data_IF_516622776592
#
_entry.id   IF_516622776592
#
_cell.length_a   1.000
_cell.length_b   1.000
_cell.length_c   1.000
_cell.angle_alpha   90.00
_cell.angle_beta   90.00
_cell.angle_gamma   90.00
#
_symmetry.space_group_name_H-M   'P 1'
#
loop_
_entity.id
_entity.type
_entity.pdbx_description
1 polymer ?
#
# COMPACT_ATOMS: atom_id res chain seq x y z
N UNK A 1 -53.82 -34.22 -19.56
CA UNK A 1 -52.68 -33.86 -18.68
C UNK A 1 -51.39 -33.21 -19.62
N UNK A 2 -51.50 -32.01 -18.78
CA UNK A 2 -50.20 -30.84 -19.68
C UNK A 2 -48.86 -31.68 -18.98
N UNK A 3 -48.10 -30.56 -19.71
CA UNK A 3 -46.77 -30.56 -18.98
C UNK A 3 -45.30 -31.48 -19.35
N UNK A 4 -44.16 -30.67 -19.94
CA UNK A 4 -44.18 -29.13 -20.29
C UNK A 4 -42.37 -29.72 -20.91
N UNK A 5 -42.51 -28.82 -21.86
CA UNK A 5 -40.87 -28.39 -22.57
C UNK A 5 -40.17 -27.79 -21.91
N UNK A 6 -38.92 -28.10 -21.30
CA UNK A 6 -38.00 -27.25 -20.82
C UNK A 6 -36.94 -27.41 -21.87
N UNK A 7 -36.35 -26.63 -22.90
CA UNK A 7 -35.60 -26.08 -23.65
C UNK A 7 -34.83 -25.41 -22.72
N UNK A 8 -33.81 -25.29 -21.85
CA UNK A 8 -33.01 -24.32 -21.29
C UNK A 8 -32.34 -24.11 -22.26
N UNK A 9 -32.15 -23.11 -23.31
CA UNK A 9 -31.54 -22.22 -24.25
C UNK A 9 -31.16 -20.98 -23.47
N UNK A 10 -29.92 -21.14 -22.77
CA UNK A 10 -29.25 -20.06 -22.35
C UNK A 10 -28.19 -19.57 -23.10
N UNK A 11 -28.90 -18.33 -23.72
CA UNK A 11 -28.41 -17.49 -24.11
C UNK A 11 -27.28 -16.59 -23.87
N UNK A 12 -25.49 -17.35 -23.67
CA UNK A 12 -24.36 -16.49 -23.33
C UNK A 12 -24.53 -15.66 -24.63
N UNK A 13 -25.03 -14.41 -24.74
CA UNK A 13 -24.87 -13.43 -25.61
C UNK A 13 -24.02 -12.13 -25.11
N UNK A 14 -22.84 -12.94 -24.45
CA UNK A 14 -21.48 -11.78 -24.49
C UNK A 14 -20.21 -11.94 -24.97
N UNK A 15 -19.73 -11.66 -25.90
CA UNK A 15 -17.91 -11.17 -26.46
C UNK A 15 -18.24 -10.26 -27.56
N UNK A 16 -18.27 -8.89 -26.77
CA UNK A 16 -17.90 -7.88 -27.81
C UNK A 16 -16.07 -7.61 -27.52
N UNK A 17 -15.72 -7.67 -28.12
CA UNK A 17 -14.30 -6.82 -28.68
C UNK A 17 -12.71 -8.01 -28.65
N UNK A 18 -12.49 -8.41 -29.93
CA UNK A 18 -11.47 -8.38 -30.22
C UNK A 18 -10.11 -7.42 -29.63
N UNK A 19 -9.61 -7.27 -28.43
CA UNK A 19 -8.88 -6.40 -28.43
C UNK A 19 -7.66 -7.64 -28.84
N UNK A 20 -6.37 -6.93 -29.51
CA UNK A 20 -5.64 -7.36 -29.74
C UNK A 20 -4.47 -8.17 -28.55
N UNK A 21 -4.77 -9.30 -28.16
CA UNK A 21 -4.59 -10.01 -27.26
C UNK A 21 -3.10 -10.35 -26.82
N UNK A 22 -2.49 -9.54 -26.27
CA UNK A 22 -1.40 -9.74 -25.61
C UNK A 22 -1.47 -11.06 -24.94
N UNK A 23 -0.68 -11.94 -25.17
CA UNK A 23 -0.70 -13.60 -24.30
C UNK A 23 0.05 -13.26 -22.55
N UNK A 24 -1.49 -13.38 -21.96
CA UNK A 24 -1.07 -13.21 -20.84
C UNK A 24 -0.46 -14.27 -19.90
N UNK A 25 0.56 -13.71 -19.66
CA UNK A 25 1.70 -14.65 -19.01
C UNK A 25 0.92 -15.29 -17.30
N UNK A 26 1.03 -16.56 -17.54
CA UNK A 26 0.89 -17.21 -16.23
C UNK A 26 1.44 -18.00 -15.33
N UNK A 27 1.64 -18.70 -14.71
CA UNK A 27 2.08 -20.13 -14.04
C UNK A 27 1.19 -20.92 -14.45
N UNK A 28 2.13 -22.17 -14.65
CA UNK A 28 1.76 -23.58 -15.34
C UNK A 28 1.97 -24.66 -14.32
N UNK A 29 2.95 -24.73 -13.84
CA UNK A 29 3.08 -25.78 -12.45
C UNK A 29 4.16 -24.99 -11.35
N UNK A 30 4.61 -25.77 -10.48
CA UNK A 30 6.13 -25.36 -9.19
C UNK A 30 5.61 -26.71 -8.85
N UNK A 31 7.52 -26.57 -8.91
CA UNK A 31 8.03 -28.08 -7.86
C UNK A 31 8.95 -27.28 -6.72
N UNK A 32 8.16 -27.99 -5.76
CA UNK A 32 8.78 -27.47 -4.64
C UNK A 32 9.81 -28.87 -3.96
N UNK A 33 10.82 -28.63 -3.66
CA UNK A 33 11.58 -29.79 -3.30
C UNK A 33 12.73 -29.59 -1.96
N UNK A 34 12.11 -29.96 -1.22
CA UNK A 34 12.59 -30.08 0.43
C UNK A 34 12.03 -28.58 0.71
N UNK A 35 11.15 -28.05 0.85
CA UNK A 35 10.99 -26.63 1.53
C UNK A 35 9.95 -26.56 2.09
N UNK A 36 10.19 -26.32 3.61
CA UNK A 36 9.41 -26.53 4.87
C UNK A 36 9.03 -27.24 5.24
N UNK A 37 7.66 -27.32 5.76
CA UNK A 37 6.76 -28.91 5.79
C UNK A 37 6.75 -29.77 4.22
N UNK A 38 7.35 -29.50 3.40
CA UNK A 38 7.21 -30.07 2.17
C UNK A 38 8.52 -31.04 2.19
N UNK A 39 8.29 -32.18 2.61
CA UNK A 39 9.59 -33.24 2.52
C UNK A 39 9.22 -33.58 1.30
N UNK A 40 10.71 -33.93 0.51
CA UNK A 40 10.78 -35.15 -1.26
C UNK A 40 10.46 -33.64 -2.35
N UNK A 41 10.24 -34.10 -3.23
CA UNK A 41 9.51 -32.98 -4.20
C UNK A 41 7.72 -33.44 -4.13
N UNK A 42 7.39 -31.92 -4.15
CA UNK A 42 6.19 -32.03 -4.11
C UNK A 42 5.61 -31.01 -5.36
N UNK A 43 4.54 -31.87 -6.21
CA UNK A 43 4.34 -30.45 -7.58
C UNK A 43 2.71 -30.14 -7.02
N UNK A 44 3.02 -28.35 -7.52
CA UNK A 44 1.62 -27.98 -7.06
C UNK A 44 0.90 -27.50 -8.55
N UNK A 45 0.14 -28.15 -8.80
CA UNK A 45 -0.64 -27.49 -10.12
C UNK A 45 -1.34 -28.75 -11.17
N UNK A 46 -1.84 -28.53 -12.22
CA UNK A 46 -1.43 -27.03 -13.19
C UNK A 46 -2.48 -26.26 -12.50
N UNK A 47 -2.00 -25.26 -12.63
CA UNK A 47 -2.79 -23.67 -12.40
C UNK A 47 -3.58 -23.54 -13.18
N UNK A 48 -4.83 -22.80 -13.24
CA UNK A 48 -5.74 -22.23 -13.89
C UNK A 48 -5.11 -21.01 -14.74
N UNK A 49 -5.90 -20.63 -15.38
CA UNK A 49 -5.09 -19.14 -16.15
C UNK A 49 -6.03 -17.76 -15.42
N UNK A 50 -7.17 -17.88 -15.06
CA UNK A 50 -7.88 -17.19 -14.20
C UNK A 50 -7.63 -17.02 -12.70
N UNK A 51 -7.90 -18.51 -12.12
CA UNK A 51 -8.47 -18.50 -10.66
C UNK A 51 -7.86 -19.86 -10.02
N UNK A 52 -7.12 -20.33 -9.07
CA UNK A 52 -6.39 -20.95 -8.90
C UNK A 52 -6.84 -21.28 -7.03
N UNK A 53 -7.46 -22.14 -6.25
CA UNK A 53 -7.51 -22.25 -5.14
C UNK A 53 -6.68 -22.85 -4.45
N UNK A 54 -6.27 -22.85 -3.41
CA UNK A 54 -5.38 -23.82 -2.04
C UNK A 54 -6.14 -24.32 -1.16
N UNK A 55 -6.91 -25.29 -1.19
CA UNK A 55 -7.92 -26.01 0.15
C UNK A 55 -7.05 -27.39 0.75
N UNK A 56 -6.98 -27.03 1.80
CA UNK A 56 -6.88 -28.54 2.42
C UNK A 56 -7.30 -28.53 4.29
N UNK A 57 -6.91 -29.69 5.13
CA UNK A 57 -6.90 -29.73 6.16
C UNK A 57 -6.09 -28.89 6.94
N UNK A 58 -6.40 -28.33 8.50
CA UNK A 58 -5.49 -27.35 9.19
C UNK A 58 -4.13 -28.28 9.61
N UNK A 59 -2.98 -27.68 8.74
CA UNK A 59 -1.94 -27.64 9.45
C UNK A 59 -1.38 -28.60 7.68
N UNK A 60 -2.06 -28.63 6.81
CA UNK A 60 -1.42 -29.44 5.63
C UNK A 60 -0.39 -28.89 4.60
N UNK A 61 -0.18 -27.78 5.38
CA UNK A 61 0.97 -26.13 4.59
C UNK A 61 0.39 -25.71 3.59
N UNK A 62 -0.96 -25.20 3.42
CA UNK A 62 -1.24 -24.54 2.38
C UNK A 62 -0.42 -23.22 2.08
N UNK A 63 -0.13 -22.15 3.36
CA UNK A 63 0.35 -21.21 3.61
C UNK A 63 1.91 -21.45 2.73
N UNK A 64 2.66 -22.86 3.01
CA UNK A 64 3.79 -23.13 2.21
C UNK A 64 3.68 -22.15 0.50
N UNK A 65 2.94 -22.58 0.17
CA UNK A 65 2.63 -22.47 -1.22
C UNK A 65 2.77 -21.30 -1.53
N UNK A 66 1.99 -20.18 -1.09
CA UNK A 66 2.59 -18.55 -0.80
C UNK A 66 3.76 -18.32 -0.77
N UNK A 67 4.04 -18.92 0.84
CA UNK A 67 5.45 -18.64 0.86
C UNK A 67 6.54 -19.08 0.00
N UNK A 68 6.35 -20.10 -0.47
CA UNK A 68 7.43 -20.54 -2.15
C UNK A 68 6.95 -19.47 -3.21
N UNK A 69 5.93 -18.90 -3.23
CA UNK A 69 5.94 -17.75 -4.64
C UNK A 69 6.89 -16.42 -4.16
N UNK A 70 6.13 -16.24 -2.64
CA UNK A 70 7.51 -14.96 -2.00
C UNK A 70 8.81 -15.19 -1.99
N UNK A 71 8.99 -16.19 -1.47
CA UNK A 71 10.81 -16.77 -1.72
C UNK A 71 11.64 -16.29 -3.47
N UNK A 72 10.46 -17.20 -3.79
CA UNK A 72 10.76 -17.03 -5.73
C UNK A 72 11.08 -15.30 -6.11
N UNK A 73 9.57 -14.55 -6.11
CA UNK A 73 9.62 -13.00 -6.32
C UNK A 73 10.74 -11.91 -5.17
N UNK A 74 11.01 -12.63 -3.94
CA UNK A 74 11.95 -11.61 -3.31
C UNK A 74 11.49 -11.07 -2.49
N UNK A 75 9.83 -11.20 -1.98
CA UNK A 75 9.26 -10.00 -1.15
C UNK A 75 9.78 -10.30 0.13
N UNK A 76 10.58 -11.29 0.63
CA UNK A 76 10.74 -11.95 1.90
C UNK A 76 12.44 -11.85 2.38
N UNK A 77 13.89 -11.62 1.47
CA UNK A 77 14.81 -11.63 1.77
C UNK A 77 15.79 -11.37 3.01
N UNK A 78 15.05 -10.12 3.76
CA UNK A 78 15.70 -9.41 4.84
C UNK A 78 15.08 -9.81 6.24
N UNK A 79 14.00 -11.09 5.99
CA UNK A 79 13.42 -10.96 7.19
C UNK A 79 13.22 -12.49 7.21
N UNK A 80 13.82 -13.35 6.42
CA UNK A 80 13.76 -15.06 6.28
C UNK A 80 15.46 -15.78 6.87
N UNK A 81 16.22 -14.59 6.89
CA UNK A 81 17.77 -14.98 7.76
C UNK A 81 17.28 -14.95 9.23
N UNK A 82 16.29 -15.78 9.53
CA UNK A 82 16.78 -16.37 11.22
C UNK A 82 17.58 -16.56 11.54
N UNK A 83 18.56 -15.80 12.58
CA UNK A 83 19.80 -16.31 12.59
C UNK A 83 20.29 -18.09 13.22
N UNK A 84 18.97 -18.66 13.37
CA UNK A 84 18.97 -19.45 14.86
C UNK A 84 19.22 -21.07 14.53
N UNK A 85 19.55 -20.75 13.32
CA UNK A 85 20.24 -22.80 12.95
C UNK A 85 21.74 -22.65 12.36
N UNK A 86 23.04 -21.98 12.95
CA UNK A 86 24.19 -21.91 13.46
C UNK A 86 24.12 -22.27 14.76
N UNK A 87 24.86 -22.98 15.31
CA UNK A 87 25.12 -22.96 16.83
C UNK A 87 26.71 -21.69 16.58
N UNK A 88 26.38 -20.83 17.31
CA UNK A 88 26.85 -19.45 16.88
C UNK A 88 27.13 -19.43 18.69
N UNK A 89 28.65 -19.26 18.66
CA UNK A 89 29.31 -18.56 19.90
C UNK A 89 28.67 -17.42 20.85
N UNK A 90 28.53 -17.92 22.07
CA UNK A 90 27.47 -16.71 22.95
C UNK A 90 27.72 -15.37 22.00
N UNK A 91 29.33 -14.80 22.06
CA UNK A 91 29.53 -13.38 21.57
C UNK A 91 28.45 -13.14 20.49
N UNK A 92 28.66 -13.77 19.31
CA UNK A 92 28.16 -13.63 17.93
C UNK A 92 26.49 -13.48 18.48
N UNK A 93 26.13 -14.38 19.37
CA UNK A 93 24.50 -13.65 19.69
C UNK A 93 24.16 -12.85 20.12
N UNK A 94 24.89 -12.32 21.20
CA UNK A 94 25.22 -10.81 21.31
C UNK A 94 25.07 -9.62 20.57
N UNK A 95 26.02 -9.83 19.97
CA UNK A 95 26.50 -8.91 18.93
C UNK A 95 25.23 -8.68 18.24
N UNK A 96 24.51 -9.82 17.75
CA UNK A 96 23.77 -9.89 16.40
C UNK A 96 22.26 -9.68 17.67
N UNK A 97 21.98 -9.44 18.75
CA UNK A 97 20.81 -9.08 19.56
C UNK A 97 21.08 -7.76 19.73
N UNK A 98 22.02 -7.12 19.72
CA UNK A 98 22.50 -5.56 19.35
C UNK A 98 22.70 -5.06 18.60
N UNK A 99 22.84 -5.80 17.08
CA UNK A 99 22.72 -5.11 16.13
C UNK A 99 21.11 -4.88 15.83
N UNK A 100 20.34 -5.99 16.08
CA UNK A 100 18.86 -5.76 16.10
C UNK A 100 18.23 -4.81 17.07
N UNK A 101 18.77 -4.49 18.37
CA UNK A 101 18.05 -3.71 19.19
C UNK A 101 18.44 -2.74 17.96
N UNK A 102 19.33 -2.11 17.68
CA UNK A 102 19.86 -1.11 17.41
C UNK A 102 18.96 -0.54 15.99
N UNK A 103 18.94 -1.41 14.83
CA UNK A 103 17.82 -1.48 13.50
C UNK A 103 16.41 -1.06 13.96
N UNK A 104 16.30 -1.61 15.46
CA UNK A 104 14.62 -1.32 15.60
C UNK A 104 14.52 0.09 16.27
N UNK A 105 15.63 0.69 17.02
CA UNK A 105 15.96 1.61 17.44
C UNK A 105 15.65 2.85 16.55
N UNK A 106 16.57 2.82 15.38
CA UNK A 106 16.38 3.50 13.77
C UNK A 106 15.21 3.29 12.86
N UNK A 107 14.94 2.19 13.32
CA UNK A 107 13.25 2.50 12.44
C UNK A 107 12.57 3.73 13.50
N UNK A 108 12.17 3.45 14.39
CA UNK A 108 11.15 4.05 15.31
C UNK A 108 11.83 5.56 15.40
N UNK A 109 13.75 5.78 15.13
CA UNK A 109 13.73 7.41 15.20
C UNK A 109 13.29 7.65 13.98
N UNK A 110 13.54 6.57 12.68
CA UNK A 110 13.34 7.37 11.50
C UNK A 110 11.77 8.18 11.66
N UNK A 111 11.08 7.05 11.76
CA UNK A 111 9.06 7.17 12.06
C UNK A 111 8.70 8.54 12.79
N UNK A 112 9.75 8.52 14.25
CA UNK A 112 9.46 10.02 14.87
C UNK A 112 10.11 11.39 14.18
N UNK A 113 10.74 11.37 13.42
CA UNK A 113 11.84 12.00 12.24
C UNK A 113 10.89 12.57 11.87
N UNK A 114 9.99 11.58 10.53
CA UNK A 114 8.98 11.59 9.60
C UNK A 114 7.87 12.53 10.75
N UNK A 115 7.18 12.13 11.52
CA UNK A 115 6.22 12.53 12.51
C UNK A 115 6.25 14.39 12.68
N UNK A 116 7.29 14.64 13.20
CA UNK A 116 8.54 15.60 13.47
C UNK A 116 8.37 16.86 12.06
N UNK A 117 8.77 15.74 11.24
CA UNK A 117 8.35 16.83 9.50
C UNK A 117 7.30 17.28 9.13
N UNK A 118 6.27 16.35 9.70
CA UNK A 118 4.85 16.55 8.90
C UNK A 118 4.50 17.58 9.95
N UNK A 119 4.36 17.62 10.97
CA UNK A 119 3.95 18.77 11.94
C UNK A 119 4.59 20.08 11.61
N UNK A 120 6.40 20.31 11.13
CA UNK A 120 6.63 21.57 10.90
C UNK A 120 5.96 22.28 9.73
N UNK A 121 5.65 20.89 8.47
CA UNK A 121 4.76 21.46 7.24
C UNK A 121 3.76 21.95 7.45
N UNK A 122 2.36 21.15 8.66
CA UNK A 122 1.50 21.56 8.73
C UNK A 122 1.39 23.11 9.22
N UNK A 123 2.47 23.07 10.57
CA UNK A 123 2.41 24.71 11.20
C UNK A 123 2.63 25.76 9.78
N UNK A 124 3.59 25.86 8.86
CA UNK A 124 4.15 25.99 7.68
C UNK A 124 2.85 26.58 7.06
N UNK A 125 2.20 25.34 7.04
CA UNK A 125 0.87 26.18 6.11
C UNK A 125 -0.30 26.72 6.45
N UNK A 126 -0.39 26.68 7.94
CA UNK A 126 -1.23 27.26 8.46
C UNK A 126 -0.64 28.45 8.92
N UNK A 127 0.57 28.93 8.87
CA UNK A 127 1.36 30.37 9.06
C UNK A 127 0.92 31.07 7.97
N UNK A 128 1.14 30.39 6.53
CA UNK A 128 1.31 30.92 5.30
C UNK A 128 -0.50 31.23 4.69
N UNK A 129 -0.97 30.47 5.37
CA UNK A 129 -2.83 30.78 5.38
C UNK A 129 -3.20 31.86 6.39
N UNK A 130 -2.93 32.23 7.38
CA UNK A 130 -3.20 32.96 8.61
C UNK A 130 -2.50 34.52 8.11
N UNK A 131 -1.19 34.44 7.59
CA UNK A 131 -0.45 35.59 7.31
C UNK A 131 -1.40 36.33 5.43
N UNK A 132 -1.63 35.27 4.85
CA UNK A 132 -3.04 35.54 3.52
C UNK A 132 -4.23 36.12 3.91
N UNK A 133 -4.86 35.79 5.21
CA UNK A 133 -6.21 36.07 5.61
C UNK A 133 -5.73 37.26 5.92
N UNK A 134 -4.85 37.72 6.74
CA UNK A 134 -4.25 39.23 7.54
C UNK A 134 -4.14 40.12 5.97
N UNK A 135 -3.52 39.82 5.09
CA UNK A 135 -3.03 40.86 4.16
C UNK A 135 -4.63 41.17 3.25
N UNK A 136 -5.22 40.53 2.88
CA UNK A 136 -6.69 40.26 2.46
C UNK A 136 -7.52 41.19 3.53
N UNK A 137 -7.72 40.82 4.73
CA UNK A 137 -8.40 41.95 5.10
C UNK A 137 -7.85 43.39 5.50
N UNK A 138 -6.24 43.55 5.39
CA UNK A 138 -5.46 44.77 5.10
C UNK A 138 -5.99 45.65 4.13
N UNK A 139 -6.42 44.78 3.05
CA UNK A 139 -6.14 45.42 1.49
C UNK A 139 -8.12 45.56 1.45
N UNK A 140 -9.00 44.59 1.76
CA UNK A 140 -10.36 45.40 2.23
C UNK A 140 -10.75 46.85 2.87
N UNK A 141 -9.27 47.13 4.11
CA UNK A 141 -9.71 48.08 5.13
C UNK A 141 -8.97 49.38 4.52
N UNK A 142 -8.30 49.52 3.65
CA UNK A 142 -7.38 50.23 3.02
C UNK A 142 -7.97 50.89 1.79
N UNK A 143 -8.97 49.64 1.34
CA UNK A 143 -10.23 50.22 0.07
C UNK A 143 -11.51 51.23 0.82
N UNK A 144 -12.43 50.23 1.74
CA UNK A 144 -13.29 51.30 2.82
C UNK A 144 -12.15 52.24 3.31
N UNK A 145 -11.40 52.44 3.60
CA UNK A 145 -10.75 53.96 4.21
C UNK A 145 -10.31 54.92 2.86
N UNK A 146 -10.21 54.63 1.46
CA UNK A 146 -10.06 55.50 0.77
C UNK A 146 -11.45 56.12 0.34
N UNK A 147 -12.45 55.13 0.16
CA UNK A 147 -13.67 55.41 -0.56
C UNK A 147 -14.54 56.74 1.06
N UNK A 148 -14.16 56.20 1.83
CA UNK A 148 -14.63 57.05 3.38
C UNK A 148 -14.31 58.55 2.73
N UNK A 149 -12.62 58.66 2.39
CA UNK A 149 -11.79 59.72 2.62
C UNK A 149 -12.12 60.41 1.09
N UNK A 150 -12.66 60.07 0.07
CA UNK A 150 -13.57 60.67 -1.42
C UNK A 150 -14.80 60.89 -0.69
N UNK A 151 -15.39 60.02 0.17
CA UNK A 151 -16.97 60.72 0.94
C UNK A 151 -16.90 62.10 1.70
N UNK A 152 -16.31 61.84 2.06
CA UNK A 152 -15.51 63.32 3.58
C UNK A 152 -15.38 64.44 2.98
N UNK A 153 -14.60 64.21 1.32
CA UNK A 153 -14.35 65.31 0.63
C UNK A 153 -15.27 65.60 -0.17
N UNK A 154 -16.30 65.08 -0.88
CA UNK A 154 -17.35 65.27 -1.19
C UNK A 154 -18.56 65.84 -0.58
N UNK A 155 -18.49 65.62 0.75
CA UNK A 155 -19.37 66.27 1.79
C UNK A 155 -18.94 67.59 2.20
N UNK A 156 -17.42 68.11 2.34
CA UNK A 156 -17.24 69.26 2.16
C UNK A 156 -17.18 70.34 1.40
N UNK A 157 -17.59 69.78 -0.06
CA UNK A 157 -17.89 70.75 -1.43
C UNK A 157 -19.24 70.95 -1.54
N UNK A 158 -20.40 70.18 -0.65
CA UNK A 158 -21.55 70.65 -0.75
C UNK A 158 -22.18 71.18 0.31
N UNK A 159 -20.81 71.69 1.55
CA UNK A 159 -21.57 73.08 2.43
C UNK A 159 -20.62 74.20 1.82
#
# INVERSE_FOLDING_TARGET
>A
METTTDEFTSTDSESTRDRSRIPRLFILEMVLRNFKSYAGEQRVGPFHKRFSAVVGPNGSGKSNVIDAMLFVFGKRAKQVRSPSMRKRSGVVQMVKLAEKEGDSLEDVKNEAEAYKLKELSLLKWQEKATKLASEDTSAQMAEKQAKGSILEENLKIER
#
